data_IF_698007675368
#
_entry.id   IF_698007675368
#
_cell.length_a   1.000
_cell.length_b   1.000
_cell.length_c   1.000
_cell.angle_alpha   90.00
_cell.angle_beta   90.00
_cell.angle_gamma   90.00
#
_symmetry.space_group_name_H-M   'P 1'
#
loop_
_entity.id
_entity.type
_entity.pdbx_description
1 polymer ?
#
# COMPACT_ATOMS: atom_id res chain seq x y z
N UNK A 1 5.49 19.79 -32.89
CA UNK A 1 4.71 19.44 -31.92
C UNK A 1 3.98 20.75 -31.30
N UNK A 2 3.22 21.25 -31.34
CA UNK A 2 2.33 22.04 -30.66
C UNK A 2 2.91 22.31 -29.29
N UNK A 3 2.88 23.03 -28.57
CA UNK A 3 3.55 23.06 -26.94
C UNK A 3 2.41 23.27 -26.48
N UNK A 4 1.39 21.88 -26.03
CA UNK A 4 0.50 21.67 -25.01
C UNK A 4 0.01 22.66 -23.67
N UNK A 5 1.28 22.87 -23.41
CA UNK A 5 0.84 23.96 -22.66
C UNK A 5 0.49 25.31 -22.65
N UNK A 6 1.24 25.96 -23.49
CA UNK A 6 0.88 26.98 -23.91
C UNK A 6 -0.62 26.98 -24.39
N UNK A 7 -1.04 26.33 -25.31
CA UNK A 7 -2.74 26.11 -25.21
C UNK A 7 -3.75 26.16 -23.66
N UNK A 8 -3.07 25.23 -22.41
CA UNK A 8 -3.51 24.83 -21.08
C UNK A 8 -3.93 26.74 -20.91
N UNK A 9 -2.57 27.15 -20.54
CA UNK A 9 -2.55 28.69 -20.21
C UNK A 9 -3.11 29.56 -20.80
N UNK A 10 -3.69 29.43 -22.09
CA UNK A 10 -4.57 30.35 -23.01
C UNK A 10 -5.78 30.40 -22.40
N UNK A 11 -6.16 28.69 -22.29
CA UNK A 11 -7.62 28.78 -22.23
C UNK A 11 -7.69 28.38 -20.51
N UNK A 12 -7.30 28.63 -19.54
CA UNK A 12 -7.46 29.01 -18.47
C UNK A 12 -7.21 29.81 -17.78
N UNK A 13 -8.09 30.83 -17.36
CA UNK A 13 -8.25 32.07 -16.75
C UNK A 13 -7.72 31.77 -15.47
N UNK A 14 -6.58 31.82 -15.28
CA UNK A 14 -6.05 32.46 -13.87
C UNK A 14 -6.75 33.19 -12.98
N UNK A 15 -7.24 33.62 -11.97
CA UNK A 15 -7.98 34.31 -10.80
C UNK A 15 -5.67 34.87 -10.33
N UNK A 16 -6.03 36.25 -11.26
CA UNK A 16 -5.02 37.35 -10.84
C UNK A 16 -5.28 38.09 -9.76
N UNK A 17 -6.91 38.08 -9.46
CA UNK A 17 -7.18 38.90 -8.78
C UNK A 17 -6.72 39.11 -7.03
N UNK A 18 -6.64 40.10 -6.46
CA UNK A 18 -6.04 40.19 -5.10
C UNK A 18 -7.32 39.33 -4.50
N UNK A 19 -6.98 37.84 -3.13
CA UNK A 19 -8.11 37.86 -2.39
C UNK A 19 -8.34 38.58 -1.85
N UNK A 20 -9.88 38.18 -1.19
CA UNK A 20 -10.98 39.54 -0.79
C UNK A 20 -10.20 39.59 0.70
N UNK A 21 -10.90 40.94 1.57
CA UNK A 21 -10.01 41.12 2.91
C UNK A 21 -10.63 39.91 3.48
N UNK A 22 -9.43 40.02 4.69
CA UNK A 22 -9.79 38.63 5.11
C UNK A 22 -9.28 37.46 5.21
N UNK A 23 -8.51 37.05 3.70
CA UNK A 23 -8.53 35.83 3.43
C UNK A 23 -6.99 35.45 4.19
N UNK A 24 -6.09 36.33 4.62
CA UNK A 24 -4.78 35.88 5.29
C UNK A 24 -4.93 35.76 6.72
N UNK A 25 -6.08 36.87 7.32
CA UNK A 25 -6.48 36.26 8.38
C UNK A 25 -7.43 35.10 8.75
N UNK A 26 -8.29 35.09 7.74
CA UNK A 26 -8.61 33.22 7.83
C UNK A 26 -7.63 32.07 7.64
N UNK A 27 -6.63 32.25 6.91
CA UNK A 27 -5.63 31.71 6.61
C UNK A 27 -4.41 31.57 7.53
N UNK A 28 -3.70 32.28 8.47
CA UNK A 28 -3.41 32.53 9.56
C UNK A 28 -4.00 31.50 10.59
N UNK A 29 -5.63 31.97 10.84
CA UNK A 29 -6.32 31.21 11.97
C UNK A 29 -5.98 29.96 11.75
N UNK A 30 -6.27 29.18 10.54
CA UNK A 30 -5.98 28.19 10.27
C UNK A 30 -4.80 27.25 10.03
N UNK A 31 -3.60 28.22 9.99
CA UNK A 31 -2.94 27.52 10.18
C UNK A 31 -2.44 27.58 12.00
N UNK A 32 -2.44 28.19 12.71
CA UNK A 32 -2.24 28.67 14.22
C UNK A 32 -3.19 27.68 14.90
N UNK A 33 -4.52 27.49 14.21
CA UNK A 33 -5.59 26.23 14.78
C UNK A 33 -4.98 24.98 15.20
N UNK A 34 -4.95 24.44 16.90
CA UNK A 34 -4.75 23.28 16.86
C UNK A 34 -5.51 22.71 16.24
N UNK A 35 -4.39 21.46 15.32
CA UNK A 35 -5.26 20.42 15.05
C UNK A 35 -6.37 19.86 16.28
N UNK A 36 -7.57 19.84 16.26
CA UNK A 36 -8.34 18.96 17.54
C UNK A 36 -8.02 17.91 17.01
N UNK A 37 -7.41 17.20 17.89
CA UNK A 37 -7.32 15.76 18.28
C UNK A 37 -8.80 15.40 18.25
N UNK A 38 -9.32 14.33 17.49
CA UNK A 38 -10.71 13.72 17.55
C UNK A 38 -9.90 12.95 18.60
N UNK A 39 -11.40 12.59 19.45
CA UNK A 39 -10.60 11.60 20.43
C UNK A 39 -10.87 10.31 19.98
N UNK A 40 -9.96 9.34 20.00
CA UNK A 40 -9.98 7.57 19.33
C UNK A 40 -11.53 7.43 19.72
N UNK A 41 -12.10 6.94 18.46
CA UNK A 41 -12.99 6.52 18.06
C UNK A 41 -12.86 4.82 19.08
N UNK A 42 -14.08 4.34 19.19
CA UNK A 42 -14.09 3.50 19.61
C UNK A 42 -14.35 2.15 17.94
N UNK A 43 -14.08 2.49 16.84
CA UNK A 43 -14.13 2.08 15.39
C UNK A 43 -12.76 1.52 15.35
N UNK A 44 -11.30 2.12 16.21
CA UNK A 44 -10.73 1.45 16.48
C UNK A 44 -10.26 0.17 16.74
N UNK A 45 -11.23 -0.76 17.66
CA UNK A 45 -11.11 -1.82 18.09
C UNK A 45 -11.80 -2.78 17.12
N UNK A 46 -12.42 -2.32 15.69
CA UNK A 46 -12.91 -3.26 15.00
C UNK A 46 -12.19 -3.41 13.63
N UNK A 47 -10.70 -2.24 13.27
CA UNK A 47 -9.79 -2.95 12.84
C UNK A 47 -8.62 -3.50 12.88
N UNK A 48 -8.45 -3.82 14.17
CA UNK A 48 -7.74 -4.91 14.32
C UNK A 48 -7.83 -6.09 14.02
N UNK A 49 -9.02 -6.24 13.86
CA UNK A 49 -9.99 -7.70 14.05
C UNK A 49 -9.56 -7.75 12.45
N UNK A 50 -9.24 -6.57 11.27
CA UNK A 50 -8.97 -6.91 10.05
C UNK A 50 -7.45 -7.76 9.69
N UNK A 51 -6.36 -7.44 10.27
CA UNK A 51 -4.71 -8.53 10.44
C UNK A 51 -5.06 -9.58 10.98
N UNK A 52 -5.93 -9.46 12.38
CA UNK A 52 -6.15 -11.05 12.86
C UNK A 52 -6.78 -11.47 11.57
N UNK A 53 -7.75 -11.40 11.03
CA UNK A 53 -9.03 -11.99 9.77
C UNK A 53 -7.82 -12.49 8.89
N UNK A 54 -7.03 -11.31 8.24
CA UNK A 54 -6.21 -11.68 7.58
C UNK A 54 -5.12 -12.66 7.49
N UNK A 55 -4.05 -12.54 8.56
CA UNK A 55 -3.86 -13.85 9.28
C UNK A 55 -4.39 -14.84 9.94
N UNK A 56 -5.56 -14.69 10.62
CA UNK A 56 -6.42 -15.84 10.79
C UNK A 56 -6.98 -16.59 9.61
N UNK A 57 -7.39 -15.66 8.23
CA UNK A 57 -7.72 -16.29 7.15
C UNK A 57 -6.67 -17.53 6.73
N UNK A 58 -5.69 -16.69 6.57
CA UNK A 58 -4.35 -17.19 5.80
C UNK A 58 -3.87 -18.55 6.31
N UNK A 59 -4.00 -18.43 7.93
CA UNK A 59 -3.85 -19.78 8.23
C UNK A 59 -4.54 -20.53 8.69
N UNK A 60 -5.97 -19.85 8.47
CA UNK A 60 -7.17 -21.20 8.19
C UNK A 60 -7.46 -21.92 7.07
N UNK A 61 -7.27 -20.70 5.70
CA UNK A 61 -7.16 -21.46 4.68
C UNK A 61 -6.30 -21.99 4.21
N UNK A 62 -4.83 -22.61 4.53
CA UNK A 62 -4.17 -23.13 4.24
C UNK A 62 -4.64 -24.47 4.67
N UNK A 63 -5.63 -24.52 5.47
CA UNK A 63 -6.46 -26.14 5.75
C UNK A 63 -7.46 -26.58 4.37
N UNK A 64 -7.77 -25.30 3.34
CA UNK A 64 -8.28 -25.78 2.30
C UNK A 64 -7.28 -26.01 1.53
N UNK A 65 -6.12 -27.36 1.42
CA UNK A 65 -5.17 -27.71 0.40
C UNK A 65 -6.28 -28.50 -0.55
N UNK A 66 -7.10 -27.60 -1.21
CA UNK A 66 -7.18 -28.03 -2.69
C UNK A 66 -6.66 -26.92 -3.86
N UNK A 67 -6.65 -26.44 -3.62
CA UNK A 67 -6.58 -25.25 -5.08
C UNK A 67 -4.87 -25.42 -5.19
N UNK A 68 -4.91 -25.77 -6.94
CA UNK A 68 -3.44 -25.87 -7.45
C UNK A 68 -2.29 -24.36 -7.76
N UNK A 69 -1.53 -24.31 -6.99
CA UNK A 69 -0.93 -23.01 -7.35
C UNK A 69 0.73 -23.68 -7.50
N UNK A 70 1.34 -21.94 -7.77
CA UNK A 70 3.11 -22.27 -7.72
C UNK A 70 3.69 -23.54 -7.30
N UNK A 71 3.36 -23.86 -5.73
CA UNK A 71 3.91 -24.77 -5.22
C UNK A 71 3.54 -25.93 -5.73
N UNK A 72 2.85 -26.43 -6.65
CA UNK A 72 2.40 -27.80 -7.12
C UNK A 72 3.47 -27.55 -8.51
N UNK A 73 3.76 -27.09 -9.05
CA UNK A 73 4.19 -26.68 -10.41
C UNK A 73 6.05 -27.63 -9.92
N UNK A 74 6.27 -27.21 -9.05
CA UNK A 74 7.97 -27.81 -8.82
C UNK A 74 8.41 -27.53 -7.48
N UNK A 75 9.29 -28.35 -6.90
CA UNK A 75 9.85 -28.00 -5.74
C UNK A 75 10.27 -26.77 -5.36
N UNK A 76 11.14 -26.17 -6.60
CA UNK A 76 11.79 -24.75 -6.21
C UNK A 76 10.85 -23.66 -6.61
N UNK A 77 9.50 -23.82 -7.05
CA UNK A 77 8.09 -23.16 -7.09
C UNK A 77 7.54 -23.12 -5.89
N UNK A 78 7.58 -23.92 -5.20
CA UNK A 78 7.27 -24.22 -3.73
C UNK A 78 8.16 -23.74 -2.88
N UNK A 79 9.14 -23.34 -2.66
CA UNK A 79 10.38 -22.52 -2.29
C UNK A 79 10.11 -21.30 -2.44
N UNK A 80 10.26 -20.58 -3.59
CA UNK A 80 9.73 -19.21 -4.06
C UNK A 80 8.00 -18.70 -3.75
N UNK A 81 7.41 -19.76 -3.54
CA UNK A 81 6.07 -19.22 -3.05
C UNK A 81 6.27 -19.34 -1.42
N UNK A 82 6.26 -19.81 -0.97
CA UNK A 82 6.92 -19.98 0.63
C UNK A 82 7.72 -18.41 0.91
N UNK A 83 9.00 -18.43 0.24
CA UNK A 83 9.67 -16.91 0.50
C UNK A 83 8.82 -16.24 0.73
N UNK A 84 7.86 -15.52 -0.56
CA UNK A 84 7.44 -14.36 -0.61
C UNK A 84 6.29 -14.24 0.49
N UNK A 85 5.36 -15.40 0.65
CA UNK A 85 4.79 -15.32 1.48
C UNK A 85 5.30 -14.95 2.84
N UNK A 86 6.02 -15.85 3.43
CA UNK A 86 6.97 -15.48 4.68
C UNK A 86 7.15 -13.92 4.55
N UNK A 87 7.61 -13.54 3.93
CA UNK A 87 8.37 -11.92 3.50
C UNK A 87 6.95 -11.10 3.74
N UNK A 88 6.31 -11.52 3.30
CA UNK A 88 4.80 -10.65 3.06
C UNK A 88 3.76 -10.46 4.27
N UNK A 89 4.03 -11.74 5.34
CA UNK A 89 3.72 -11.66 6.54
C UNK A 89 4.83 -11.04 7.41
N UNK A 90 6.17 -10.85 7.16
CA UNK A 90 6.48 -10.48 8.53
C UNK A 90 6.43 -9.20 8.12
N UNK A 91 6.51 -8.72 6.44
CA UNK A 91 6.56 -6.81 7.08
C UNK A 91 4.98 -6.25 7.14
N UNK A 92 3.95 -7.51 7.11
CA UNK A 92 2.16 -6.95 7.05
C UNK A 92 2.68 -6.70 9.13
N UNK A 93 3.29 -8.02 9.43
CA UNK A 93 3.58 -8.10 10.79
C UNK A 93 4.52 -6.26 11.13
N UNK A 94 5.46 -6.03 10.52
CA UNK A 94 6.11 -4.78 11.12
C UNK A 94 5.27 -3.42 10.59
N UNK A 95 4.39 -3.61 9.81
CA UNK A 95 3.25 -2.07 9.69
C UNK A 95 2.40 -2.37 11.20
N UNK A 96 2.06 -3.85 11.10
CA UNK A 96 1.70 -3.25 12.49
C UNK A 96 1.82 -3.02 13.46
N UNK A 97 3.36 -2.61 14.11
CA UNK A 97 3.87 -1.59 14.69
C UNK A 97 4.04 -0.22 14.70
N UNK A 98 3.76 0.25 13.75
CA UNK A 98 3.59 1.64 13.04
C UNK A 98 2.04 2.09 13.61
N UNK A 99 1.47 1.08 13.62
CA UNK A 99 -0.31 1.66 13.40
C UNK A 99 -0.72 2.10 14.80
N UNK A 100 -1.20 2.96 14.69
CA UNK A 100 -2.03 4.64 15.15
C UNK A 100 -2.79 4.93 14.42
N UNK A 101 -3.78 6.16 15.75
CA UNK A 101 -4.59 7.08 14.64
C UNK A 101 -3.87 8.39 13.57
N UNK A 102 -2.50 8.46 13.51
CA UNK A 102 -2.57 9.39 12.75
C UNK A 102 -1.42 8.40 11.50
N UNK A 103 -1.84 7.35 11.31
CA UNK A 103 -0.81 6.31 10.41
C UNK A 103 -2.03 5.63 9.96
N UNK A 104 -3.21 5.05 10.16
CA UNK A 104 -4.28 4.05 9.63
C UNK A 104 -5.04 4.69 8.63
N UNK A 105 -5.03 5.87 7.94
CA UNK A 105 -5.68 5.95 6.67
C UNK A 105 -4.67 5.26 5.48
N UNK A 106 -3.26 6.02 5.78
CA UNK A 106 -2.22 5.33 4.55
C UNK A 106 -2.36 3.50 5.29
N UNK A 107 -1.96 3.07 5.99
CA UNK A 107 -2.04 1.71 6.28
C UNK A 107 -3.17 0.89 5.35
N UNK A 108 -4.41 1.27 5.73
CA UNK A 108 -5.44 0.89 5.44
C UNK A 108 -5.87 1.05 3.39
N UNK A 109 -5.49 2.23 3.36
CA UNK A 109 -4.94 2.86 1.76
C UNK A 109 -4.22 1.72 1.12
N UNK A 110 -3.09 1.17 1.54
CA UNK A 110 -2.30 0.49 1.08
C UNK A 110 -2.59 -1.51 1.49
N UNK A 111 -3.02 -1.78 2.15
CA UNK A 111 -3.98 -3.20 2.64
C UNK A 111 -5.30 -3.11 1.64
N UNK A 112 -5.62 -2.25 1.22
CA UNK A 112 -6.80 -2.29 -0.02
C UNK A 112 -6.08 -2.35 -1.25
N UNK A 113 -4.89 -1.78 -1.60
CA UNK A 113 -4.53 -2.60 -2.55
C UNK A 113 -3.21 -3.81 -2.31
N UNK A 114 -3.22 -4.22 -1.37
CA UNK A 114 -2.93 -5.34 -0.99
C UNK A 114 -3.61 -6.61 -1.33
N UNK A 115 -4.79 -6.48 -1.00
CA UNK A 115 -6.59 -7.00 -1.34
C UNK A 115 -6.67 -6.97 -2.51
N UNK A 116 -6.64 -5.71 -3.48
CA UNK A 116 -6.70 -5.98 -5.12
C UNK A 116 -5.69 -6.55 -5.60
N UNK A 117 -4.22 -6.93 -5.09
CA UNK A 117 -3.18 -7.88 -5.70
C UNK A 117 -3.51 -9.11 -5.28
N UNK A 118 -4.49 -9.31 -4.02
CA UNK A 118 -4.09 -10.87 -3.50
C UNK A 118 -5.66 -11.75 -4.82
N UNK A 119 -6.58 -10.99 -4.84
CA UNK A 119 -7.56 -11.36 -5.93
C UNK A 119 -7.05 -11.46 -7.04
N UNK A 120 -6.52 -10.41 -7.63
CA UNK A 120 -5.43 -10.72 -8.92
C UNK A 120 -4.75 -12.02 -9.03
N UNK A 121 -4.31 -12.41 -7.72
CA UNK A 121 -3.56 -13.70 -7.74
C UNK A 121 -4.40 -14.98 -8.06
N UNK A 122 -5.95 -14.68 -7.01
CA UNK A 122 -6.93 -15.72 -6.51
C UNK A 122 -7.24 -16.34 -8.32
N UNK A 123 -7.25 -14.75 -9.10
CA UNK A 123 -7.52 -15.01 -10.43
C UNK A 123 -6.62 -15.91 -11.22
N UNK A 124 -5.23 -15.57 -11.05
CA UNK A 124 -4.21 -16.33 -11.56
C UNK A 124 -3.87 -17.68 -11.10
N UNK A 125 -4.16 -18.02 -10.17
CA UNK A 125 -4.29 -19.22 -9.96
C UNK A 125 -4.89 -20.34 -10.05
N UNK A 126 -6.96 -19.69 -10.49
CA UNK A 126 -7.64 -20.31 -11.63
C UNK A 126 -6.92 -20.51 -13.06
N UNK A 127 -6.18 -19.32 -13.66
CA UNK A 127 -5.41 -19.87 -14.78
C UNK A 127 -4.32 -20.28 -15.00
N UNK A 128 -3.83 -20.58 -13.95
CA UNK A 128 -2.81 -21.24 -14.13
C UNK A 128 -3.16 -23.29 -13.95
N UNK A 129 -4.69 -23.23 -13.52
CA UNK A 129 -5.12 -24.66 -13.56
C UNK A 129 -5.36 -24.78 -15.22
N UNK A 130 -5.50 -24.26 -15.80
CA UNK A 130 -5.83 -24.17 -16.94
C UNK A 130 -4.46 -24.99 -18.17
N UNK A 131 -4.66 -25.97 -19.31
CA UNK A 131 -3.32 -25.82 -20.08
C UNK A 131 -2.77 -25.01 -20.93
N UNK A 132 -3.33 -23.69 -21.20
CA UNK A 132 -2.50 -23.04 -22.32
C UNK A 132 -2.00 -21.87 -20.90
N UNK A 133 -1.08 -21.16 -21.53
CA UNK A 133 -0.02 -19.76 -21.17
C UNK A 133 0.84 -20.17 -19.81
N UNK A 134 0.82 -21.68 -19.42
CA UNK A 134 1.20 -21.95 -17.25
C UNK A 134 2.45 -20.56 -17.29
N UNK A 135 3.41 -20.92 -18.88
CA UNK A 135 4.71 -19.98 -18.26
C UNK A 135 4.52 -18.29 -18.29
N UNK A 136 3.65 -17.98 -18.94
CA UNK A 136 3.54 -16.57 -18.71
C UNK A 136 2.30 -16.06 -17.17
N UNK A 137 1.14 -17.40 -16.90
CA UNK A 137 0.79 -17.14 -15.92
C UNK A 137 1.47 -17.12 -14.62
N UNK A 138 2.35 -18.20 -14.53
CA UNK A 138 3.63 -17.95 -13.52
C UNK A 138 4.40 -16.68 -13.19
N UNK A 139 5.05 -16.26 -14.21
CA UNK A 139 5.80 -15.37 -14.41
C UNK A 139 4.52 -14.16 -13.52
N UNK A 140 2.92 -13.71 -13.58
CA UNK A 140 2.71 -12.62 -13.88
C UNK A 140 2.11 -12.93 -12.26
N UNK A 141 1.82 -13.88 -11.65
CA UNK A 141 2.13 -14.42 -10.61
C UNK A 141 2.71 -14.27 -9.37
N UNK A 142 4.15 -14.73 -9.91
CA UNK A 142 5.42 -13.97 -9.11
C UNK A 142 5.92 -12.32 -9.28
N UNK A 143 5.11 -11.81 -10.50
CA UNK A 143 4.88 -10.03 -10.00
C UNK A 143 4.17 -9.70 -9.04
N UNK A 144 3.01 -10.47 -9.16
CA UNK A 144 1.82 -10.22 -8.26
C UNK A 144 2.52 -10.12 -6.89
N UNK A 145 3.20 -11.37 -6.69
CA UNK A 145 4.44 -10.98 -5.35
C UNK A 145 5.20 -10.01 -5.30
N UNK A 146 5.82 -9.84 -6.11
CA UNK A 146 6.95 -8.51 -5.96
C UNK A 146 5.97 -7.26 -5.77
N UNK A 147 4.96 -6.72 -6.69
CA UNK A 147 3.89 -5.93 -6.35
C UNK A 147 3.86 -5.62 -4.92
N UNK A 148 3.15 -7.09 -3.96
CA UNK A 148 2.64 -6.86 -2.87
C UNK A 148 4.12 -6.47 -2.01
N UNK A 149 4.96 -7.12 -1.84
CA UNK A 149 6.07 -6.85 -1.55
C UNK A 149 6.34 -4.92 -1.54
N UNK A 150 6.66 -4.35 -2.99
CA UNK A 150 6.88 -3.12 -3.22
C UNK A 150 5.84 -2.17 -2.52
N UNK A 151 4.47 -2.22 -2.47
CA UNK A 151 3.42 -1.77 -1.85
C UNK A 151 4.31 -1.68 -0.06
N UNK A 152 4.52 -3.01 0.20
CA UNK A 152 4.56 -2.82 1.88
C UNK A 152 5.92 -2.26 2.33
N UNK A 153 7.10 -1.93 1.34
CA UNK A 153 7.90 -1.56 1.68
C UNK A 153 8.12 -0.27 1.49
N UNK A 154 7.19 0.70 0.48
CA UNK A 154 7.02 2.03 0.16
C UNK A 154 5.87 2.44 1.66
N UNK A 155 5.21 1.22 2.18
CA UNK A 155 4.47 2.04 3.44
C UNK A 155 4.81 1.85 4.38
N UNK A 156 6.39 0.99 4.49
CA UNK A 156 7.53 0.78 5.81
C UNK A 156 8.42 2.21 5.52
N UNK A 157 8.65 2.56 4.31
CA UNK A 157 9.44 3.55 4.04
C UNK A 157 8.75 4.98 4.81
N UNK A 158 7.74 5.08 4.10
CA UNK A 158 6.66 6.46 4.65
C UNK A 158 6.39 6.22 6.33
N UNK A 159 6.13 5.12 6.57
CA UNK A 159 5.79 4.98 8.37
C UNK A 159 6.96 5.84 9.05
N UNK A 160 7.81 5.06 8.54
CA UNK A 160 9.56 5.36 9.38
C UNK A 160 9.89 6.92 9.09
N UNK A 161 9.86 7.19 7.87
CA UNK A 161 9.85 8.76 7.84
C UNK A 161 8.72 9.74 8.68
N UNK A 162 7.44 9.54 8.63
CA UNK A 162 6.69 10.33 9.58
C UNK A 162 6.99 10.17 10.95
N UNK A 163 7.68 9.06 11.67
CA UNK A 163 8.04 8.84 12.73
C UNK A 163 8.82 9.48 13.50
N UNK A 164 9.80 9.49 12.29
CA UNK A 164 11.67 10.02 12.36
C UNK A 164 12.08 10.70 11.04
N UNK A 165 11.71 11.86 10.84
CA UNK A 165 11.71 12.75 10.06
C UNK A 165 13.07 13.34 9.83
N UNK A 166 14.19 12.65 10.70
CA UNK A 166 15.55 13.17 10.72
C UNK A 166 16.06 12.47 10.01
N UNK A 167 15.98 11.10 9.68
CA UNK A 167 16.41 10.03 8.60
C UNK A 167 16.37 10.44 6.93
N UNK A 168 15.39 11.29 6.74
CA UNK A 168 15.67 11.87 5.47
C UNK A 168 16.88 12.65 4.97
N UNK A 169 17.70 12.92 6.24
CA UNK A 169 18.87 13.68 5.92
C UNK A 169 19.79 13.06 5.19
N UNK A 170 20.10 12.07 6.11
CA UNK A 170 20.52 10.61 6.09
C UNK A 170 20.88 9.92 4.69
N UNK A 171 19.96 10.01 4.31
CA UNK A 171 19.52 8.94 3.00
C UNK A 171 19.49 9.77 1.81
N UNK A 172 19.96 11.27 1.91
CA UNK A 172 20.29 11.63 0.90
C UNK A 172 21.39 12.08 0.91
N UNK A 173 22.19 12.22 1.96
CA UNK A 173 23.84 12.49 2.26
C UNK A 173 24.80 11.14 1.35
N UNK A 174 24.04 9.53 1.73
CA UNK A 174 24.20 8.16 0.88
C UNK A 174 24.90 8.06 -0.59
N UNK A 175 23.47 9.43 -1.34
CA UNK A 175 23.55 9.03 -2.80
C UNK A 175 24.24 10.08 -3.35
N UNK A 176 25.57 10.75 -2.52
CA UNK A 176 26.54 11.33 -3.00
C UNK A 176 27.62 10.67 -3.73
#
# INVERSE_FOLDING_TARGET
MEDKLHQFFKENDFDVFEPHQGHLNRFQRKLESPKRAKKPSYFWMSIAASVVLVLGFYLGSYQQKNTYDLADISPKMAEAQNFFVTTINQELKEVEQYRSLETEMVIEDSLNEIEELEDQYKTLVKELSKRENKHQIIREMIQNYQQRLDVLEKLLLRLELQQNPAKLEILEDEII
#
